data_IF_575351347713
#
_entry.id   IF_575351347713
#
_cell.length_a   1.000
_cell.length_b   1.000
_cell.length_c   1.000
_cell.angle_alpha   90.00
_cell.angle_beta   90.00
_cell.angle_gamma   90.00
#
_symmetry.space_group_name_H-M   'P 1'
#
loop_
_entity.id
_entity.type
_entity.pdbx_description
1 polymer ?
#
# COMPACT_ATOMS: atom_id res chain seq x y z
N UNK A 1 15.69 -2.99 7.78
CA UNK A 1 15.01 -3.89 6.35
C UNK A 1 13.86 -2.79 6.17
N UNK A 2 14.21 -2.49 4.82
CA UNK A 2 12.72 -2.39 4.31
C UNK A 2 10.70 -2.97 4.74
N UNK A 3 10.38 -2.57 5.21
CA UNK A 3 9.00 -3.18 5.45
C UNK A 3 7.47 -2.87 4.97
N UNK A 4 7.01 -3.62 4.27
CA UNK A 4 6.27 -2.93 3.83
C UNK A 4 4.76 -3.92 4.31
N UNK A 5 3.37 -2.66 4.57
CA UNK A 5 1.90 -2.96 4.91
C UNK A 5 1.32 -3.59 3.93
N UNK A 6 0.83 -4.37 3.37
CA UNK A 6 0.15 -5.05 2.35
C UNK A 6 -1.45 -4.74 3.06
N UNK A 7 -2.62 -4.06 2.46
CA UNK A 7 -3.98 -4.51 2.95
C UNK A 7 -4.85 -5.07 2.25
N UNK A 8 -4.92 -6.42 1.71
CA UNK A 8 -5.77 -7.06 0.87
C UNK A 8 -6.44 -8.09 1.48
N UNK A 9 -7.88 -8.48 1.37
CA UNK A 9 -8.34 -10.01 1.27
C UNK A 9 -8.08 -10.97 0.43
N UNK A 10 -7.31 -10.12 -0.70
CA UNK A 10 -6.90 -10.90 -1.42
C UNK A 10 -5.84 -11.79 -1.90
N UNK A 11 -5.26 -12.90 -1.04
CA UNK A 11 -3.72 -13.46 -1.07
C UNK A 11 -3.13 -13.43 -2.21
N UNK A 12 -3.98 -13.77 -3.57
CA UNK A 12 -3.32 -13.78 -4.72
C UNK A 12 -2.60 -12.33 -4.91
N UNK A 13 -3.72 -11.39 -5.05
CA UNK A 13 -2.72 -9.94 -5.02
C UNK A 13 -2.24 -9.44 -4.02
N UNK A 14 -1.95 -10.11 -2.77
CA UNK A 14 -1.04 -9.82 -1.71
C UNK A 14 0.62 -10.46 -2.06
N UNK A 15 0.21 -11.85 -2.94
CA UNK A 15 1.61 -12.21 -3.03
C UNK A 15 1.83 -11.61 -4.41
N UNK A 16 1.34 -11.37 -5.24
CA UNK A 16 2.18 -10.70 -6.08
C UNK A 16 2.73 -9.24 -5.78
N UNK A 17 2.01 -8.74 -5.11
CA UNK A 17 2.65 -7.73 -4.56
C UNK A 17 3.74 -7.40 -3.79
N UNK A 18 3.61 -8.22 -2.85
CA UNK A 18 5.06 -9.12 -1.99
C UNK A 18 5.90 -9.33 -3.63
N UNK A 19 5.88 -10.26 -4.33
CA UNK A 19 6.55 -10.39 -4.96
C UNK A 19 7.18 -8.97 -5.73
N UNK A 20 6.60 -8.27 -6.33
CA UNK A 20 7.45 -6.94 -6.52
C UNK A 20 7.90 -6.49 -5.55
N UNK A 21 7.64 -6.02 -4.49
CA UNK A 21 8.28 -5.27 -3.37
C UNK A 21 9.51 -5.65 -3.26
N UNK A 22 9.17 -7.28 -2.52
CA UNK A 22 10.96 -8.12 -2.99
C UNK A 22 11.87 -7.48 -3.78
N UNK A 23 11.49 -7.71 -5.03
CA UNK A 23 12.36 -7.19 -6.43
C UNK A 23 12.85 -5.67 -6.12
N UNK A 24 12.46 -4.25 -5.42
CA UNK A 24 12.62 -3.69 -4.64
C UNK A 24 13.25 -3.59 -3.50
N UNK A 25 13.80 -4.50 -2.83
CA UNK A 25 14.73 -4.44 -1.85
C UNK A 25 13.90 -4.53 -0.34
N UNK A 26 12.09 -4.56 -0.75
CA UNK A 26 11.77 -5.26 0.76
C UNK A 26 12.37 -6.16 1.09
N UNK A 27 12.05 -6.36 2.02
CA UNK A 27 12.49 -7.95 3.19
C UNK A 27 11.84 -8.31 3.93
N UNK A 28 10.72 -7.67 4.42
CA UNK A 28 9.49 -8.21 6.07
C UNK A 28 8.17 -7.15 5.20
N UNK A 29 7.37 -8.18 5.39
CA UNK A 29 6.12 -7.82 4.84
C UNK A 29 4.83 -8.14 5.98
N UNK A 30 4.12 -7.52 6.50
CA UNK A 30 2.39 -7.64 7.30
C UNK A 30 1.56 -7.63 5.77
N UNK A 31 0.50 -8.75 5.92
CA UNK A 31 -0.54 -8.76 5.16
C UNK A 31 -1.75 -8.81 6.08
N UNK A 32 -2.79 -7.53 5.92
CA UNK A 32 -3.99 -7.95 6.71
C UNK A 32 -4.71 -7.45 5.91
N UNK A 33 -6.10 -8.02 6.57
CA UNK A 33 -7.63 -8.17 5.51
C UNK A 33 -8.38 -7.43 6.05
N UNK A 34 -8.06 -6.58 7.29
CA UNK A 34 -8.96 -5.48 8.20
C UNK A 34 -8.59 -3.86 8.27
N UNK A 35 -9.36 -3.22 8.42
CA UNK A 35 -8.56 -2.43 9.22
C UNK A 35 -8.32 -2.26 10.36
N UNK A 36 -8.85 -2.89 11.27
CA UNK A 36 -7.97 -3.04 12.81
C UNK A 36 -6.37 -3.79 12.65
N UNK A 37 -6.30 -5.22 11.70
CA UNK A 37 -5.18 -5.66 11.63
C UNK A 37 -3.83 -5.01 11.07
N UNK A 38 -4.60 -3.81 10.24
CA UNK A 38 -3.64 -3.40 9.53
C UNK A 38 -2.78 -2.12 10.63
N UNK A 39 -3.93 -1.69 11.42
CA UNK A 39 -3.73 -0.69 12.49
C UNK A 39 -2.81 -1.37 13.83
N UNK A 40 -2.86 -2.97 13.99
CA UNK A 40 -2.27 -3.12 14.81
C UNK A 40 -0.76 -3.72 14.24
N UNK A 41 -0.78 -4.00 13.07
CA UNK A 41 0.54 -4.30 13.03
C UNK A 41 1.82 -3.31 12.21
N UNK A 42 0.98 -1.94 11.98
CA UNK A 42 1.67 -0.59 11.96
C UNK A 42 1.62 -0.11 13.68
N UNK A 43 1.43 -0.97 14.57
CA UNK A 43 1.39 -0.50 15.87
C UNK A 43 2.71 -0.93 16.84
N UNK A 44 2.53 -2.66 15.83
CA UNK A 44 3.82 -3.43 16.06
C UNK A 44 4.85 -3.65 15.12
N UNK A 45 4.91 -2.93 14.23
CA UNK A 45 6.21 -2.32 13.39
C UNK A 45 5.93 -1.10 12.23
N UNK A 46 6.35 -0.34 12.46
CA UNK A 46 5.92 0.98 11.45
C UNK A 46 6.80 0.53 9.68
N UNK A 47 5.67 0.84 9.41
CA UNK A 47 5.77 0.35 7.72
C UNK A 47 6.60 1.39 6.98
N UNK A 48 7.40 1.18 5.95
CA UNK A 48 8.13 2.02 5.25
C UNK A 48 7.16 2.79 3.85
N UNK A 49 6.21 1.88 3.79
CA UNK A 49 5.00 1.77 2.54
C UNK A 49 3.99 1.30 3.22
N UNK A 50 2.88 1.90 2.78
CA UNK A 50 1.41 1.08 2.56
C UNK A 50 0.93 0.51 1.13
N UNK A 51 0.50 -0.75 0.76
CA UNK A 51 -0.30 -1.35 -0.17
C UNK A 51 -1.73 -1.46 0.28
N UNK A 52 -2.57 -0.82 -0.72
CA UNK A 52 -3.90 -0.96 -0.44
C UNK A 52 -4.62 -2.24 -1.49
N UNK A 53 -5.09 -2.80 -1.59
CA UNK A 53 -5.70 -3.54 -2.44
C UNK A 53 -7.27 -3.62 -2.71
N UNK A 54 -8.17 -4.20 -4.22
CA UNK A 54 -8.48 -3.55 -3.84
C UNK A 54 -10.32 -3.88 -2.88
N UNK A 55 -9.99 -4.63 -2.10
CA UNK A 55 -10.98 -4.59 -1.30
C UNK A 55 -10.71 -5.57 -0.18
N UNK A 56 -10.87 -5.28 1.40
CA UNK A 56 -10.78 -5.79 2.26
C UNK A 56 -12.05 -6.12 3.18
N UNK A 57 -11.77 -7.11 4.14
CA UNK A 57 -12.93 -8.37 4.42
C UNK A 57 -13.65 -7.59 5.57
N UNK A 58 -13.34 -6.40 6.51
CA UNK A 58 -13.87 -5.29 7.34
C UNK A 58 -13.77 -3.95 7.55
N UNK A 59 -14.11 -3.25 7.31
CA UNK A 59 -13.86 -1.99 7.74
C UNK A 59 -13.44 -1.08 6.42
N UNK A 60 -12.49 0.19 5.97
CA UNK A 60 -11.53 0.51 5.03
C UNK A 60 -10.37 0.87 5.22
N UNK A 61 -9.86 -0.09 4.36
CA UNK A 61 -8.00 0.20 4.07
C UNK A 61 -7.94 1.48 3.73
N UNK A 62 -8.23 2.83 3.06
CA UNK A 62 -8.09 4.15 3.03
C UNK A 62 -8.00 4.64 4.52
N UNK A 63 -9.04 4.61 5.35
CA UNK A 63 -9.07 5.20 6.55
C UNK A 63 -7.83 4.64 7.42
N UNK A 64 -7.56 3.28 7.40
CA UNK A 64 -6.14 2.81 8.34
C UNK A 64 -5.28 3.35 7.66
N UNK A 65 -5.12 3.34 6.56
CA UNK A 65 -3.91 3.90 5.74
C UNK A 65 -3.54 5.32 6.50
N UNK A 66 -4.78 6.09 6.08
CA UNK A 66 -4.98 7.30 6.64
C UNK A 66 -4.15 7.71 7.89
N UNK A 67 -5.10 7.13 9.01
CA UNK A 67 -4.65 6.64 10.45
C UNK A 67 -3.11 6.40 10.43
N UNK A 68 -2.17 5.13 9.62
CA UNK A 68 -1.22 5.48 10.04
C UNK A 68 -0.16 6.50 9.09
N UNK A 69 -0.30 6.87 8.24
CA UNK A 69 0.58 7.63 7.37
C UNK A 69 0.70 9.03 8.22
N UNK A 70 -0.60 9.26 8.91
CA UNK A 70 -0.85 10.72 9.64
C UNK A 70 0.57 11.29 10.64
N UNK A 71 0.88 10.49 11.08
CA UNK A 71 2.55 11.15 11.63
C UNK A 71 3.61 11.41 10.87
N UNK A 72 3.90 10.46 9.83
CA UNK A 72 5.28 10.29 9.31
C UNK A 72 5.52 10.30 7.46
N UNK A 73 4.50 11.00 7.00
CA UNK A 73 4.41 10.84 5.25
C UNK A 73 4.80 9.64 4.82
N UNK A 74 4.24 8.46 5.93
CA UNK A 74 4.28 7.18 5.06
C UNK A 74 3.86 6.88 3.81
N UNK A 75 3.93 6.96 2.41
CA UNK A 75 3.31 6.76 1.32
C UNK A 75 2.69 5.53 1.33
N UNK A 76 1.40 6.12 0.90
CA UNK A 76 0.35 5.17 0.30
C UNK A 76 0.21 4.91 -1.02
N UNK A 77 0.18 3.48 -1.36
CA UNK A 77 -0.13 3.35 -2.80
C UNK A 77 -1.55 2.44 -2.62
N UNK A 78 -2.52 2.45 -3.68
CA UNK A 78 -3.48 2.22 -4.44
C UNK A 78 -2.84 1.13 -5.21
N UNK A 79 -3.62 -0.50 -5.54
CA UNK A 79 -2.82 -1.45 -6.49
C UNK A 79 -4.06 -2.21 -6.08
N UNK A 80 -5.20 -1.98 -7.97
CA UNK A 80 -5.79 -2.85 -8.33
C UNK A 80 -5.25 -4.19 -9.08
N UNK A 81 -5.95 -5.24 -8.89
CA UNK A 81 -5.78 -6.23 -9.15
C UNK A 81 -6.65 -6.30 -10.74
N UNK A 82 -7.58 -5.58 -10.34
CA UNK A 82 -8.56 -5.29 -11.81
C UNK A 82 -8.46 -3.67 -12.77
N UNK A 83 -7.87 -4.05 -14.03
CA UNK A 83 -7.91 -2.89 -15.10
C UNK A 83 -8.83 -2.13 -14.95
N UNK A 84 -9.94 -2.65 -14.51
CA UNK A 84 -11.12 -1.65 -15.09
C UNK A 84 -11.50 -0.75 -13.44
N UNK A 85 -11.78 -1.96 -12.16
CA UNK A 85 -11.20 -0.71 -11.16
C UNK A 85 -10.68 -0.06 -10.81
N UNK A 86 -9.21 -0.24 -10.94
CA UNK A 86 -8.05 0.95 -11.30
C UNK A 86 -8.52 1.91 -11.75
N UNK A 87 -9.12 1.92 -13.13
CA UNK A 87 -9.43 3.37 -13.98
C UNK A 87 -10.59 3.79 -13.13
N UNK A 88 -11.62 3.13 -12.98
CA UNK A 88 -12.82 4.05 -11.83
C UNK A 88 -12.34 4.62 -10.77
N UNK A 89 -11.60 4.03 -9.64
CA UNK A 89 -10.68 4.51 -8.79
C UNK A 89 -9.69 5.43 -8.72
N UNK A 90 -9.18 5.84 -9.85
CA UNK A 90 -8.04 6.65 -10.56
C UNK A 90 -9.31 7.90 -10.73
N UNK A 91 -10.25 8.09 -11.08
CA UNK A 91 -11.16 8.78 -11.43
C UNK A 91 -12.04 9.61 -10.06
N UNK A 92 -11.73 8.74 -9.05
CA UNK A 92 -12.36 9.31 -7.95
C UNK A 92 -11.01 9.54 -6.86
N UNK A 93 -10.23 9.80 -7.25
CA UNK A 93 -8.79 9.86 -6.17
C UNK A 93 -8.74 11.05 -6.25
N UNK A 94 -8.78 11.88 -5.17
CA UNK A 94 -8.43 13.59 -4.88
C UNK A 94 -7.72 13.40 -3.83
N UNK A 95 -6.50 12.81 -3.58
CA UNK A 95 -5.42 12.67 -2.92
C UNK A 95 -4.74 11.60 -2.40
N UNK A 96 -4.43 10.51 -2.89
CA UNK A 96 -3.37 9.26 -2.72
C UNK A 96 -2.84 9.52 -4.09
N UNK A 97 -1.68 8.63 -3.86
CA UNK A 97 -1.25 7.99 -5.23
C UNK A 97 -1.64 7.13 -6.15
N UNK A 98 -1.96 7.13 -6.92
CA UNK A 98 -2.86 5.99 -7.92
C UNK A 98 -4.31 6.00 -7.50
N UNK A 99 -4.85 4.74 -8.27
CA UNK A 99 -4.45 3.78 -8.13
C UNK A 99 -3.55 2.93 -9.43
N UNK A 100 -2.74 2.24 -9.26
CA UNK A 100 -2.15 1.16 -10.31
C UNK A 100 -2.37 -0.15 -10.24
N UNK A 101 -1.93 -0.56 -11.57
CA UNK A 101 -1.83 -2.05 -11.14
C UNK A 101 -0.79 -2.76 -11.17
N UNK A 102 -1.01 -4.05 -10.76
CA UNK A 102 0.00 -5.02 -9.94
C UNK A 102 1.68 -4.80 -10.78
N UNK A 103 1.41 -5.00 -12.15
CA UNK A 103 2.67 -4.58 -12.53
C UNK A 103 3.44 -3.18 -12.92
N UNK A 104 2.88 -2.38 -12.10
CA UNK A 104 3.48 -0.70 -12.19
C UNK A 104 3.61 -0.43 -10.74
N UNK A 105 3.69 -1.53 -9.87
CA UNK A 105 4.17 -1.22 -8.48
C UNK A 105 5.31 -0.64 -8.30
N UNK A 106 6.51 -1.14 -9.56
CA UNK A 106 7.71 -0.89 -9.39
C UNK A 106 8.00 0.50 -9.06
N UNK A 107 7.27 1.01 -10.61
CA UNK A 107 7.43 2.93 -11.01
C UNK A 107 6.70 3.37 -9.61
N UNK A 108 5.57 3.14 -9.78
CA UNK A 108 4.78 3.83 -8.62
C UNK A 108 5.41 3.72 -7.16
N UNK A 109 6.48 2.59 -7.06
CA UNK A 109 7.12 2.87 -5.67
C UNK A 109 8.26 3.64 -5.02
N UNK A 110 9.15 3.56 -6.84
CA UNK A 110 10.27 4.64 -7.10
C UNK A 110 9.50 6.02 -6.98
N UNK A 111 8.21 6.62 -7.59
CA UNK A 111 7.93 7.73 -7.47
C UNK A 111 7.35 8.37 -5.82
N UNK A 112 6.78 7.43 -5.45
CA UNK A 112 6.56 7.76 -4.06
C UNK A 112 7.48 7.77 -3.04
N UNK A 113 8.50 6.95 -3.05
CA UNK A 113 9.51 6.71 -2.16
C UNK A 113 10.71 8.45 -2.97
N UNK A 114 11.07 8.26 -3.90
CA UNK A 114 11.89 9.77 -4.38
C UNK A 114 11.26 11.20 -4.04
N UNK A 115 9.80 11.06 -4.17
CA UNK A 115 8.91 12.25 -3.45
C UNK A 115 9.35 12.59 -2.11
N UNK A 116 10.00 11.59 -1.49
CA UNK A 116 10.27 12.55 0.10
C UNK A 116 11.71 13.56 0.05
N UNK A 117 11.21 14.64 1.02
CA UNK A 117 12.40 15.94 0.91
C UNK A 117 13.05 15.27 1.83
N UNK A 118 14.45 15.07 0.96
CA UNK A 118 15.78 14.40 1.83
C UNK A 118 15.22 15.72 2.70
N UNK A 119 15.42 15.71 3.98
CA UNK A 119 16.28 16.65 5.47
C UNK A 119 17.56 16.07 5.21
N UNK A 120 18.12 17.83 4.61
CA UNK A 120 19.13 17.57 4.87
C UNK A 120 19.76 18.33 6.33
#
# INVERSE_FOLDING_TARGET
MPHALIIDENIAISRAIQHHLGGLGFASFDITWTEQQALDAAARRRPDIIVIGDDIEWGSAIRAARRISLDDSIPVLMVSGNPARASERLEMASSYEGPFRVNQIEEAVGIALEGRPVLH
#
